data_IF_831020041008
#
_entry.id   IF_831020041008
#
_cell.length_a   1.000
_cell.length_b   1.000
_cell.length_c   1.000
_cell.angle_alpha   90.00
_cell.angle_beta   90.00
_cell.angle_gamma   90.00
#
_symmetry.space_group_name_H-M   'P 1'
#
loop_
_entity.id
_entity.type
_entity.pdbx_description
1 polymer ?
#
# COMPACT_ATOMS: atom_id res chain seq x y z
N UNK A 1 47.51 -34.01 -24.90
CA UNK A 1 45.95 -33.71 -24.97
C UNK A 1 45.45 -33.13 -23.97
N UNK A 2 46.73 -31.68 -23.80
CA UNK A 2 45.85 -30.81 -22.13
C UNK A 2 44.99 -29.55 -23.09
N UNK A 3 45.05 -29.55 -24.60
CA UNK A 3 44.43 -28.19 -25.14
C UNK A 3 42.81 -28.59 -24.40
N UNK A 4 41.97 -29.76 -24.37
CA UNK A 4 40.22 -30.50 -24.08
C UNK A 4 40.44 -29.81 -22.80
N UNK A 5 40.88 -30.35 -21.91
CA UNK A 5 40.87 -30.15 -20.38
C UNK A 5 40.47 -28.30 -19.99
N UNK A 6 41.64 -27.31 -20.46
CA UNK A 6 41.14 -26.37 -20.12
C UNK A 6 40.55 -25.37 -20.88
N UNK A 7 39.67 -26.16 -22.20
CA UNK A 7 38.73 -25.55 -22.79
C UNK A 7 37.43 -25.80 -21.98
N UNK A 8 36.82 -26.98 -20.93
CA UNK A 8 36.26 -27.59 -20.67
C UNK A 8 36.52 -26.47 -18.91
N UNK A 9 37.45 -26.43 -18.64
CA UNK A 9 37.50 -25.34 -17.34
C UNK A 9 36.97 -23.98 -17.59
N UNK A 10 37.43 -23.81 -18.54
CA UNK A 10 37.50 -22.02 -19.05
C UNK A 10 35.56 -21.64 -19.55
N UNK A 11 34.95 -23.04 -19.89
CA UNK A 11 33.83 -23.13 -20.27
C UNK A 11 33.03 -23.26 -19.11
N UNK A 12 33.36 -24.21 -17.92
CA UNK A 12 33.03 -24.05 -16.82
C UNK A 12 32.73 -23.02 -15.56
N UNK A 13 33.90 -22.13 -15.82
CA UNK A 13 33.98 -21.09 -15.45
C UNK A 13 33.05 -19.68 -15.62
N UNK A 14 33.12 -19.59 -16.85
CA UNK A 14 31.96 -18.87 -17.69
C UNK A 14 30.49 -19.28 -17.18
N UNK A 15 30.17 -20.31 -17.52
CA UNK A 15 28.70 -20.96 -17.11
C UNK A 15 28.63 -20.82 -15.42
N UNK A 16 29.04 -20.96 -14.58
CA UNK A 16 29.22 -20.55 -12.92
C UNK A 16 28.77 -19.17 -13.12
N UNK A 17 30.03 -18.01 -13.46
CA UNK A 17 29.64 -17.12 -13.47
C UNK A 17 28.22 -16.02 -14.01
N UNK A 18 28.32 -16.48 -15.03
CA UNK A 18 26.94 -16.40 -15.91
C UNK A 18 25.56 -16.87 -14.72
N UNK A 19 25.61 -17.54 -13.62
CA UNK A 19 24.97 -18.41 -13.22
C UNK A 19 24.69 -17.20 -11.83
N UNK A 20 25.35 -16.96 -11.32
CA UNK A 20 25.83 -15.90 -10.24
C UNK A 20 25.17 -14.92 -10.50
N UNK A 21 25.93 -14.25 -11.85
CA UNK A 21 25.74 -12.82 -12.04
C UNK A 21 24.08 -13.01 -12.63
N UNK A 22 23.38 -14.11 -12.81
CA UNK A 22 21.90 -13.86 -12.92
C UNK A 22 21.42 -14.19 -11.48
N UNK A 23 21.44 -14.51 -11.17
CA UNK A 23 21.04 -15.02 -9.50
C UNK A 23 21.09 -13.57 -8.81
N UNK A 24 22.09 -13.20 -8.63
CA UNK A 24 22.29 -11.39 -8.14
C UNK A 24 21.11 -10.27 -8.74
N UNK A 25 21.74 -10.38 -10.29
CA UNK A 25 20.35 -9.41 -11.08
C UNK A 25 19.27 -9.73 -10.29
N UNK A 26 18.76 -11.43 -10.27
CA UNK A 26 17.30 -11.39 -9.89
C UNK A 26 16.98 -11.18 -8.51
N UNK A 27 17.73 -11.23 -7.26
CA UNK A 27 18.05 -10.68 -6.30
C UNK A 27 18.09 -9.48 -6.11
N UNK A 28 18.78 -8.51 -6.61
CA UNK A 28 18.74 -7.42 -6.92
C UNK A 28 17.30 -6.80 -7.44
N UNK A 29 16.83 -7.11 -8.36
CA UNK A 29 15.14 -7.04 -8.93
C UNK A 29 14.47 -7.47 -8.15
N UNK A 30 14.75 -8.32 -7.09
CA UNK A 30 13.46 -8.91 -6.02
C UNK A 30 13.70 -7.24 -4.82
N UNK A 31 14.58 -7.16 -4.51
CA UNK A 31 15.68 -6.30 -3.57
C UNK A 31 14.44 -4.65 -4.06
N UNK A 32 14.55 -4.36 -5.60
CA UNK A 32 13.95 -3.37 -5.77
C UNK A 32 12.23 -3.46 -5.97
N UNK A 33 11.90 -4.29 -6.06
CA UNK A 33 10.25 -4.50 -6.21
C UNK A 33 10.12 -4.70 -4.48
N UNK A 34 11.12 -4.92 -3.45
CA UNK A 34 10.72 -4.67 -2.17
C UNK A 34 10.94 -3.04 -1.48
N UNK A 35 11.91 -2.74 -2.25
CA UNK A 35 12.68 -1.35 -2.29
C UNK A 35 11.97 0.09 -1.76
N UNK A 36 10.15 -0.28 -1.74
CA UNK A 36 9.26 0.72 -1.51
C UNK A 36 8.96 1.38 0.00
N UNK A 37 10.17 0.53 0.30
CA UNK A 37 10.46 1.14 2.52
C UNK A 37 11.31 2.36 1.93
N UNK A 38 10.76 3.41 0.82
CA UNK A 38 11.29 4.84 1.00
C UNK A 38 11.41 5.68 2.88
N UNK A 39 12.48 6.11 2.98
CA UNK A 39 12.08 6.27 4.59
C UNK A 39 10.82 7.58 4.41
N UNK A 40 9.86 7.76 5.24
CA UNK A 40 8.97 8.41 5.21
C UNK A 40 9.50 9.72 5.52
N UNK A 41 9.06 10.72 4.24
CA UNK A 41 10.15 11.87 4.22
C UNK A 41 9.75 12.74 5.89
N UNK A 42 10.79 12.62 6.72
CA UNK A 42 11.07 12.89 7.73
C UNK A 42 11.48 14.62 7.69
N UNK A 43 10.33 15.49 7.20
CA UNK A 43 10.31 16.69 7.75
C UNK A 43 9.04 17.28 8.28
N UNK A 44 9.18 17.25 9.51
CA UNK A 44 7.98 18.41 10.41
C UNK A 44 8.59 20.10 9.66
N UNK A 45 7.63 20.13 8.79
CA UNK A 45 8.26 21.13 7.73
C UNK A 45 8.34 21.45 6.30
N UNK A 46 7.69 19.98 5.36
CA UNK A 46 7.11 20.22 4.37
C UNK A 46 5.80 20.50 4.21
N UNK A 47 5.42 21.07 3.01
CA UNK A 47 3.85 21.45 3.02
C UNK A 47 3.24 19.89 2.82
N UNK A 48 2.43 19.57 3.55
CA UNK A 48 2.01 18.43 3.00
C UNK A 48 1.05 18.67 1.88
N UNK A 49 0.59 17.78 0.99
CA UNK A 49 0.01 17.68 -0.01
C UNK A 49 -1.38 17.48 0.65
N UNK A 50 -2.66 18.09 -0.07
CA UNK A 50 -3.88 18.05 0.22
C UNK A 50 -4.10 16.51 1.12
N UNK A 51 -5.04 16.12 2.04
CA UNK A 51 -5.72 15.43 2.68
C UNK A 51 -6.20 14.04 1.62
N UNK A 52 -5.84 12.93 1.76
CA UNK A 52 -6.35 11.80 1.28
C UNK A 52 -7.10 10.62 1.96
N UNK A 53 -8.29 10.52 2.62
CA UNK A 53 -8.43 9.64 3.19
C UNK A 53 -8.48 8.46 2.10
N UNK A 54 -8.39 6.97 3.35
CA UNK A 54 -7.94 5.71 2.36
C UNK A 54 -8.96 4.86 3.39
N UNK A 55 -9.94 4.33 2.90
CA UNK A 55 -10.13 2.90 3.50
C UNK A 55 -9.23 1.90 3.44
N UNK A 56 -8.71 1.80 4.68
CA UNK A 56 -7.86 0.64 4.52
C UNK A 56 -8.17 -0.91 4.67
N UNK A 57 -9.25 -1.18 4.98
CA UNK A 57 -10.11 -2.28 5.72
C UNK A 57 -10.60 -3.04 4.23
N UNK A 58 -10.86 -1.56 3.05
CA UNK A 58 -11.31 -1.92 1.48
C UNK A 58 -10.03 -2.57 0.93
N UNK A 59 -9.66 -1.42 0.76
CA UNK A 59 -8.22 -1.40 -0.31
C UNK A 59 -7.27 -2.87 0.05
N UNK A 60 -6.98 -3.25 1.81
CA UNK A 60 -6.43 -4.57 2.21
C UNK A 60 -6.84 -5.31 0.79
N UNK A 61 -8.02 -5.61 0.72
CA UNK A 61 -8.68 -7.01 -0.44
C UNK A 61 -8.96 -6.63 -1.55
N UNK A 62 -7.41 -5.50 -2.01
CA UNK A 62 -7.87 -5.37 -3.19
C UNK A 62 -6.31 -6.35 -4.19
N UNK A 63 -6.96 -6.96 -5.51
CA UNK A 63 -5.80 -7.57 -5.67
C UNK A 63 -6.51 -9.33 -5.75
N UNK A 64 -7.47 -9.51 -4.73
CA UNK A 64 -8.26 -10.67 -4.71
C UNK A 64 -7.86 -12.15 -4.19
N UNK A 65 -6.71 -12.01 -3.57
CA UNK A 65 -5.92 -13.13 -2.89
C UNK A 65 -6.60 -12.85 -1.08
N UNK A 66 -7.16 -12.53 -1.02
CA UNK A 66 -7.55 -11.90 0.50
C UNK A 66 -7.25 -10.59 1.14
N UNK A 67 -7.22 -10.10 2.94
CA UNK A 67 -6.51 -9.18 2.82
C UNK A 67 -5.21 -9.40 2.86
N UNK A 68 -4.34 -8.49 2.72
CA UNK A 68 -2.98 -8.03 2.74
C UNK A 68 -2.35 -6.75 2.88
N UNK A 69 -1.19 -6.56 3.24
CA UNK A 69 -0.43 -5.34 3.06
C UNK A 69 0.17 -4.83 1.85
N UNK A 70 0.39 -5.93 0.79
CA UNK A 70 0.94 -5.49 -0.60
C UNK A 70 0.05 -4.04 -0.79
N UNK A 71 -1.39 -4.22 -1.30
CA UNK A 71 -2.15 -3.38 -2.37
C UNK A 71 -2.37 -1.87 -1.26
N UNK A 72 -2.14 -2.14 0.09
CA UNK A 72 -2.14 -1.10 0.71
C UNK A 72 -0.94 -0.01 0.53
N UNK A 73 0.25 -0.73 0.92
CA UNK A 73 1.66 -0.35 0.85
C UNK A 73 1.67 0.39 -0.97
N UNK A 74 1.30 -0.19 -2.04
CA UNK A 74 0.88 -0.05 -3.33
C UNK A 74 0.44 1.24 -3.49
N UNK A 75 -0.38 1.56 -2.91
CA UNK A 75 -1.43 2.61 -2.89
C UNK A 75 -1.67 3.92 -2.45
N UNK A 76 -0.58 4.08 -1.17
CA UNK A 76 -0.62 4.30 -0.47
C UNK A 76 0.89 5.64 -0.70
N UNK A 77 1.96 4.29 -1.14
CA UNK A 77 2.67 5.18 -2.46
C UNK A 77 2.44 5.85 -3.43
N UNK A 78 1.88 5.36 -4.17
CA UNK A 78 1.37 5.60 -5.21
C UNK A 78 0.06 7.30 -5.02
N UNK A 79 -0.06 7.07 -4.32
CA UNK A 79 -0.85 8.88 -3.50
C UNK A 79 0.13 9.97 -2.73
N UNK A 80 1.19 9.11 -1.95
CA UNK A 80 2.44 9.96 -2.00
C UNK A 80 2.99 10.60 -3.10
N UNK A 81 3.31 10.01 -4.00
CA UNK A 81 3.74 9.83 -5.83
C UNK A 81 3.11 11.24 -6.15
N UNK A 82 1.66 11.32 -5.88
CA UNK A 82 0.60 11.96 -6.84
C UNK A 82 0.52 12.99 -5.86
N UNK A 83 1.50 13.76 -4.82
CA UNK A 83 1.44 14.78 -4.00
C UNK A 83 0.71 14.71 -2.96
N UNK A 84 -0.02 13.50 -2.55
CA UNK A 84 -1.52 13.83 -1.48
C UNK A 84 -0.29 13.43 -0.30
N UNK A 85 -1.45 13.54 0.82
CA UNK A 85 -0.65 13.13 2.32
C UNK A 85 -1.94 12.15 2.65
N UNK A 86 -2.18 10.45 2.70
CA UNK A 86 -2.72 9.65 3.02
C UNK A 86 -3.19 9.75 4.42
N UNK A 87 -4.46 9.30 4.38
CA UNK A 87 -4.55 9.06 6.20
C UNK A 87 -5.77 8.27 6.03
N UNK A 88 -5.37 7.01 6.65
CA UNK A 88 -5.85 5.62 6.08
C UNK A 88 -6.76 5.42 7.70
N UNK A 89 -7.86 4.27 7.28
CA UNK A 89 -8.82 4.40 8.43
C UNK A 89 -9.05 2.52 8.69
N UNK A 90 -9.14 1.89 9.23
CA UNK A 90 -9.28 0.45 9.65
C UNK A 90 -10.18 0.15 10.74
N UNK A 91 -10.86 -0.92 10.15
CA UNK A 91 -11.72 -1.71 11.37
C UNK A 91 -10.58 -2.07 12.52
N UNK A 92 -11.30 -2.07 13.69
CA UNK A 92 -10.91 -2.50 14.63
C UNK A 92 -9.60 -3.95 14.94
N UNK A 93 -10.02 -4.66 13.75
CA UNK A 93 -9.92 -6.12 13.92
C UNK A 93 -8.89 -6.10 12.36
N UNK A 94 -8.42 -5.53 11.94
CA UNK A 94 -7.33 -5.34 11.08
C UNK A 94 -5.89 -5.82 11.03
N UNK A 95 -5.41 -6.02 12.59
CA UNK A 95 -4.16 -6.55 12.98
C UNK A 95 -4.51 -8.62 12.70
N UNK A 96 -5.58 -8.76 13.39
CA UNK A 96 -6.28 -10.58 12.91
C UNK A 96 -6.02 -10.58 11.39
N UNK A 97 -6.73 -9.78 10.88
CA UNK A 97 -6.83 -10.22 9.10
C UNK A 97 -5.53 -9.83 8.61
N UNK A 98 -4.59 -8.96 8.93
CA UNK A 98 -2.77 -9.30 8.56
C UNK A 98 -2.10 -9.71 9.23
N UNK A 99 -2.20 -10.18 10.41
CA UNK A 99 -0.84 -10.68 11.04
C UNK A 99 -1.31 -11.96 12.24
N UNK A 100 -2.74 -12.27 12.52
CA UNK A 100 -3.32 -12.88 13.21
C UNK A 100 -2.96 -12.21 14.65
N UNK A 101 -3.01 -11.25 14.98
CA UNK A 101 -2.64 -10.41 16.21
C UNK A 101 -3.71 -9.23 16.54
N UNK A 102 -3.41 -8.82 17.91
CA UNK A 102 -3.94 -7.70 17.92
C UNK A 102 -2.67 -6.46 17.20
N UNK A 103 -3.15 -5.19 16.64
CA UNK A 103 -2.32 -4.20 16.26
C UNK A 103 -2.92 -2.58 16.22
N UNK A 104 -2.02 -1.94 16.86
CA UNK A 104 -2.54 -0.47 16.87
C UNK A 104 -1.71 0.20 16.14
N UNK A 105 -2.42 1.80 16.28
CA UNK A 105 -1.33 2.20 14.81
C UNK A 105 0.13 2.42 14.29
N UNK A 106 0.85 1.77 15.44
CA UNK A 106 2.30 2.03 16.00
C UNK A 106 3.02 0.86 15.28
N UNK A 107 2.17 -0.37 15.31
CA UNK A 107 2.46 -1.82 14.87
C UNK A 107 2.33 -1.46 13.13
N UNK A 108 1.13 -0.92 12.89
CA UNK A 108 0.41 -0.76 11.42
C UNK A 108 1.58 -0.09 10.37
N UNK A 109 1.99 1.21 11.09
CA UNK A 109 3.40 2.16 11.14
C UNK A 109 4.41 1.34 10.37
N UNK A 110 4.93 0.11 11.00
CA UNK A 110 5.90 -0.28 10.96
C UNK A 110 5.74 -0.86 9.48
N UNK A 111 4.84 -1.17 8.61
CA UNK A 111 4.38 -2.28 7.36
C UNK A 111 4.11 -1.48 6.55
N UNK A 112 3.59 0.17 6.84
CA UNK A 112 2.75 0.60 5.55
C UNK A 112 3.56 1.87 5.36
N UNK A 113 3.62 2.32 4.82
CA UNK A 113 4.39 3.88 4.13
C UNK A 113 3.86 5.01 4.65
N UNK A 114 3.15 4.83 5.95
CA UNK A 114 2.83 6.14 6.62
C UNK A 114 2.95 6.10 8.26
N UNK A 115 2.91 7.17 8.65
CA UNK A 115 3.19 7.47 10.02
C UNK A 115 1.84 6.94 11.05
N UNK A 116 2.09 6.61 12.29
CA UNK A 116 1.32 6.15 13.47
C UNK A 116 0.19 6.95 13.32
N UNK A 117 0.22 8.59 13.12
CA UNK A 117 -0.56 9.39 13.46
C UNK A 117 -1.50 9.83 12.34
N UNK A 118 -0.97 9.45 11.21
CA UNK A 118 -2.06 8.67 9.89
C UNK A 118 -2.55 7.52 9.73
N UNK A 119 -2.68 6.76 10.60
CA UNK A 119 -3.00 5.53 11.06
C UNK A 119 -4.38 5.71 11.92
N UNK A 120 -5.47 5.69 11.62
CA UNK A 120 -6.77 5.68 12.62
C UNK A 120 -7.15 4.17 12.88
N UNK A 121 -7.56 3.51 13.81
CA UNK A 121 -8.81 2.59 14.02
C UNK A 121 -9.72 2.75 14.68
N UNK A 122 -10.84 2.44 14.27
CA UNK A 122 -12.64 2.50 14.81
C UNK A 122 -12.41 2.04 15.69
N UNK A 123 -13.17 2.50 16.76
CA UNK A 123 -13.54 1.75 18.16
C UNK A 123 -13.97 0.18 18.25
N UNK A 124 -13.30 -0.39 18.99
CA UNK A 124 -14.31 -2.01 18.93
C UNK A 124 -15.83 -1.73 18.99
N UNK A 125 -16.59 -2.52 18.22
CA UNK A 125 -17.68 -3.01 17.94
C UNK A 125 -18.44 -1.43 17.31
N UNK A 126 -17.21 -0.65 16.81
CA UNK A 126 -18.02 0.28 15.46
C UNK A 126 -17.25 0.18 14.24
N UNK A 127 -18.18 0.42 13.40
CA UNK A 127 -18.02 0.06 12.05
C UNK A 127 -16.58 1.38 11.49
N UNK A 128 -15.91 1.08 10.98
CA UNK A 128 -14.73 1.81 10.33
C UNK A 128 -15.55 3.40 8.95
N UNK A 129 -16.81 2.37 8.34
CA UNK A 129 -17.15 3.30 7.47
C UNK A 129 -17.75 4.72 7.52
N UNK A 130 -18.45 4.62 8.43
CA UNK A 130 -19.16 6.24 8.92
C UNK A 130 -17.88 6.77 9.33
N UNK A 131 -16.79 6.69 10.04
CA UNK A 131 -15.72 7.38 10.34
C UNK A 131 -14.89 7.72 9.42
N UNK A 132 -14.05 7.13 8.33
CA UNK A 132 -13.63 7.64 7.12
C UNK A 132 -14.59 7.93 6.46
N UNK A 133 -16.08 8.29 6.04
CA UNK A 133 -16.64 8.97 5.28
C UNK A 133 -17.06 10.32 6.09
N UNK A 134 -17.12 10.60 7.16
CA UNK A 134 -17.40 11.76 8.11
C UNK A 134 -15.92 12.65 8.15
N UNK A 135 -14.82 12.16 8.38
CA UNK A 135 -13.48 12.64 7.86
C UNK A 135 -13.38 13.58 7.01
N UNK A 136 -13.61 12.34 5.40
CA UNK A 136 -13.45 12.74 4.65
C UNK A 136 -14.13 14.30 3.92
N UNK A 137 -15.42 14.21 4.22
CA UNK A 137 -16.17 15.17 4.29
C UNK A 137 -16.04 16.37 4.76
N UNK A 138 -15.75 15.92 6.28
CA UNK A 138 -15.50 17.13 6.71
C UNK A 138 -14.19 18.34 6.57
N UNK A 139 -13.13 17.31 5.56
CA UNK A 139 -12.01 18.07 5.40
C UNK A 139 -12.13 18.62 3.72
N UNK A 140 -13.33 18.19 3.13
CA UNK A 140 -13.73 18.27 2.03
C UNK A 140 -12.62 17.58 1.09
N UNK A 141 -12.18 16.32 1.69
CA UNK A 141 -10.93 15.58 1.04
C UNK A 141 -11.66 14.44 0.51
N UNK A 142 -10.85 13.54 -0.61
CA UNK A 142 -11.54 12.81 -1.06
C UNK A 142 -11.43 11.47 -0.51
N UNK A 143 -11.57 10.10 -1.02
CA UNK A 143 -12.07 8.88 -0.42
C UNK A 143 -11.64 7.62 -1.19
N UNK A 144 -10.56 7.00 -0.83
CA UNK A 144 -9.91 5.76 -1.78
C UNK A 144 -10.60 4.69 -1.18
N UNK A 145 -11.34 3.86 -1.43
CA UNK A 145 -12.18 2.61 -1.48
C UNK A 145 -13.08 2.21 -2.73
N UNK A 146 -12.94 1.32 -3.31
CA UNK A 146 -14.13 0.41 -4.10
C UNK A 146 -15.47 0.31 -3.41
N UNK A 147 -15.36 0.18 -1.95
CA UNK A 147 -17.29 -0.32 -1.78
C UNK A 147 -17.93 1.37 -1.97
N UNK A 148 -19.24 0.89 -2.18
CA UNK A 148 -20.20 1.97 -2.77
C UNK A 148 -20.56 2.69 -1.40
N UNK A 149 -20.75 1.98 -0.05
CA UNK A 149 -21.37 2.63 0.93
C UNK A 149 -22.62 3.03 0.81
N UNK A 150 -23.17 1.27 0.47
CA UNK A 150 -24.90 1.98 0.19
C UNK A 150 -25.45 2.39 1.63
N UNK A 151 -25.31 1.54 2.31
CA UNK A 151 -25.91 1.62 3.73
C UNK A 151 -25.69 2.79 4.38
N UNK A 152 -24.65 3.78 4.10
CA UNK A 152 -24.23 4.89 4.57
C UNK A 152 -24.96 6.49 3.42
N UNK A 153 -25.57 5.75 2.22
CA UNK A 153 -25.30 6.82 1.47
C UNK A 153 -26.64 7.72 1.49
N UNK A 154 -27.73 7.38 2.24
CA UNK A 154 -28.75 7.98 3.13
C UNK A 154 -28.19 8.89 3.77
N UNK A 155 -27.35 8.73 4.88
CA UNK A 155 -26.87 9.67 5.78
C UNK A 155 -25.73 10.51 5.53
N UNK A 156 -24.98 10.44 4.36
CA UNK A 156 -23.94 10.95 3.87
C UNK A 156 -24.27 11.59 2.58
N UNK A 157 -25.17 12.25 2.23
CA UNK A 157 -25.42 12.35 0.46
C UNK A 157 -24.09 13.32 -0.46
N UNK A 158 -23.32 13.96 0.65
CA UNK A 158 -21.99 14.29 0.12
C UNK A 158 -20.61 13.25 -0.92
N UNK A 159 -21.54 12.33 -0.42
CA UNK A 159 -20.21 10.92 -0.64
C UNK A 159 -20.90 11.10 -2.51
N UNK A 160 -22.10 11.58 -3.15
CA UNK A 160 -22.32 11.00 -4.06
C UNK A 160 -22.04 12.33 -5.39
N UNK A 161 -21.28 13.41 -4.63
CA UNK A 161 -20.76 14.20 -5.61
C UNK A 161 -19.09 13.88 -6.25
N UNK A 162 -18.81 14.29 -7.16
CA UNK A 162 -18.05 14.05 -8.55
C UNK A 162 -16.76 14.37 -7.81
N UNK A 163 -15.85 13.14 -7.75
CA UNK A 163 -14.16 13.23 -7.31
C UNK A 163 -14.12 12.90 -6.06
N UNK A 164 -15.29 12.88 -4.62
CA UNK A 164 -15.30 12.63 -3.51
C UNK A 164 -14.82 10.66 -3.43
N UNK A 165 -15.32 10.29 -4.33
CA UNK A 165 -14.52 9.06 -4.30
C UNK A 165 -13.94 8.61 -5.29
N UNK A 166 -12.67 8.20 -4.69
CA UNK A 166 -11.51 7.40 -5.89
C UNK A 166 -11.79 5.76 -5.53
N UNK A 167 -11.82 5.65 -6.95
CA UNK A 167 -11.75 4.12 -7.21
C UNK A 167 -10.68 3.85 -7.60
N UNK A 168 -10.21 2.42 -7.79
CA UNK A 168 -8.72 2.01 -8.14
C UNK A 168 -8.85 0.29 -8.23
N UNK A 169 -7.73 -0.33 -8.67
CA UNK A 169 -7.52 -1.55 -8.73
C UNK A 169 -5.66 -1.51 -8.67
N UNK A 170 -5.46 -2.94 -7.77
CA UNK A 170 -4.11 -3.25 -7.84
C UNK A 170 -4.13 -4.92 -8.69
N UNK A 171 -3.04 -4.53 -9.23
CA UNK A 171 -2.96 -6.06 -10.54
C UNK A 171 -1.18 -5.89 -10.96
N UNK A 172 -0.76 -6.89 -9.80
CA UNK A 172 0.67 -7.20 -9.66
C UNK A 172 0.99 -6.26 -8.92
N UNK A 173 2.26 -4.96 -9.55
CA UNK A 173 2.40 -3.85 -8.77
C UNK A 173 1.96 -2.87 -9.41
N UNK A 174 1.07 -2.91 -10.44
CA UNK A 174 0.24 -1.68 -11.03
C UNK A 174 -0.45 -1.64 -10.47
N UNK A 175 -0.54 -0.11 -9.93
CA UNK A 175 -1.88 0.33 -9.27
C UNK A 175 -2.43 1.30 -10.29
N UNK A 176 -3.92 1.19 -10.42
CA UNK A 176 -5.17 2.41 -11.02
C UNK A 176 -5.93 3.17 -9.95
N UNK A 177 -5.42 4.43 -10.17
CA UNK A 177 -6.77 5.31 -9.38
C UNK A 177 -7.15 6.28 -10.46
N UNK A 178 -8.63 6.21 -9.91
CA UNK A 178 -9.08 7.51 -10.50
C UNK A 178 -9.34 8.55 -10.15
N UNK A 179 -8.07 9.71 -10.07
CA UNK A 179 -7.81 11.07 -9.32
C UNK A 179 -7.92 11.99 -10.52
#
# INVERSE_FOLDING_TARGET
>A
MPSFEILILVLGLILVGSLIGSLLAFVLRLRDLFRHDAPLPSKRGAKRGPPIFVDGSNVMHWGGDGPSEVPLRLVLSKLQENGFSPVVWFDANVGYKLQNRHMGPRELARMLPVRAEMIHLAPSGQPADPLVIEAALAEKARLVSNDRFMDWRAQYPGLRAKGVLVKGSVKGTKVELTL
#
